data_IF_288466021352
#
_entry.id   IF_288466021352
#
_cell.length_a   1.000
_cell.length_b   1.000
_cell.length_c   1.000
_cell.angle_alpha   90.00
_cell.angle_beta   90.00
_cell.angle_gamma   90.00
#
_symmetry.space_group_name_H-M   'P 1'
#
loop_
_entity.id
_entity.type
_entity.pdbx_description
1 polymer ?
#
# COMPACT_ATOMS: atom_id res chain seq x y z
N UNK A 1 -15.61 -3.67 -34.28
CA UNK A 1 -14.96 -4.09 -32.75
C UNK A 1 -16.06 -4.43 -32.82
N UNK A 2 -17.32 -3.81 -32.19
CA UNK A 2 -18.85 -4.10 -32.08
C UNK A 2 -19.17 -5.83 -32.59
N UNK A 3 -19.05 -6.38 -33.50
CA UNK A 3 -19.23 -7.82 -33.97
C UNK A 3 -18.44 -8.86 -33.42
N UNK A 4 -17.56 -8.30 -32.06
CA UNK A 4 -16.80 -9.36 -30.99
C UNK A 4 -18.06 -9.75 -30.33
N UNK A 5 -18.90 -8.68 -29.74
CA UNK A 5 -19.57 -9.06 -28.82
C UNK A 5 -20.82 -9.84 -28.31
N UNK A 6 -20.71 -10.57 -28.21
CA UNK A 6 -22.30 -12.26 -28.08
C UNK A 6 -23.73 -11.08 -27.22
N UNK A 7 -23.14 -10.19 -26.53
CA UNK A 7 -24.34 -9.66 -25.67
C UNK A 7 -23.97 -8.03 -25.27
N UNK A 8 -24.67 -6.92 -25.48
CA UNK A 8 -24.19 -5.60 -25.67
C UNK A 8 -25.18 -4.82 -24.70
N UNK A 9 -25.26 -4.11 -23.62
CA UNK A 9 -25.43 -3.55 -22.49
C UNK A 9 -25.32 -1.89 -22.51
N UNK A 10 -26.54 -1.33 -22.80
CA UNK A 10 -26.59 0.17 -22.93
C UNK A 10 -26.96 0.92 -21.44
N UNK A 11 -26.76 1.77 -21.07
CA UNK A 11 -26.86 2.27 -19.44
C UNK A 11 -26.96 3.58 -20.29
N UNK A 12 -28.50 4.74 -19.53
CA UNK A 12 -28.12 6.06 -19.27
C UNK A 12 -28.60 6.26 -18.04
N UNK A 13 -27.75 7.27 -17.47
CA UNK A 13 -27.59 7.85 -16.43
C UNK A 13 -27.60 6.67 -15.06
N UNK A 14 -27.33 5.24 -15.39
CA UNK A 14 -27.71 4.33 -14.15
C UNK A 14 -28.67 3.24 -14.37
N UNK A 15 -29.65 3.52 -15.34
CA UNK A 15 -30.98 2.85 -16.17
C UNK A 15 -30.31 1.96 -17.20
N UNK A 16 -30.70 0.92 -17.16
CA UNK A 16 -30.49 -0.03 -18.12
C UNK A 16 -31.46 0.41 -18.97
N UNK A 17 -30.88 0.61 -20.24
CA UNK A 17 -32.33 0.99 -21.50
C UNK A 17 -32.14 -0.30 -22.42
N UNK A 18 -30.84 -1.04 -23.03
CA UNK A 18 -30.97 -2.21 -23.99
C UNK A 18 -29.88 -3.34 -23.02
N UNK A 19 -30.64 -4.39 -22.82
CA UNK A 19 -29.45 -5.80 -22.51
C UNK A 19 -29.97 -6.76 -23.57
N UNK A 20 -28.90 -7.27 -24.40
CA UNK A 20 -29.17 -8.23 -25.44
C UNK A 20 -28.11 -8.46 -26.52
N UNK A 21 -28.42 -9.24 -27.66
CA UNK A 21 -27.65 -9.31 -29.06
C UNK A 21 -27.62 -8.12 -29.52
N UNK A 22 -26.53 -7.56 -30.24
CA UNK A 22 -26.24 -6.92 -31.23
C UNK A 22 -27.34 -6.19 -32.61
N UNK A 23 -28.00 -7.10 -33.14
CA UNK A 23 -28.89 -7.57 -33.95
C UNK A 23 -30.09 -7.06 -33.70
N UNK A 24 -30.30 -7.56 -32.40
CA UNK A 24 -31.54 -7.21 -31.45
C UNK A 24 -31.87 -5.71 -31.22
N UNK A 25 -30.42 -4.79 -30.81
CA UNK A 25 -29.87 -3.55 -30.42
C UNK A 25 -30.54 -2.74 -31.14
N UNK A 26 -30.01 -3.20 -32.81
CA UNK A 26 -30.72 -1.99 -34.10
C UNK A 26 -31.60 -1.96 -34.08
N UNK A 27 -32.53 -3.66 -34.45
CA UNK A 27 -34.21 -3.57 -34.43
C UNK A 27 -34.82 -2.97 -33.34
N UNK A 28 -34.43 -3.43 -32.29
CA UNK A 28 -34.89 -2.34 -30.76
C UNK A 28 -35.14 -0.99 -30.94
N UNK A 29 -34.20 -0.35 -30.76
CA UNK A 29 -33.88 1.23 -31.12
C UNK A 29 -34.54 1.84 -33.00
N UNK A 30 -34.80 0.88 -33.62
CA UNK A 30 -34.95 1.49 -34.76
C UNK A 30 -36.38 1.01 -34.89
N UNK A 31 -36.94 0.20 -34.68
CA UNK A 31 -38.31 -0.25 -35.18
C UNK A 31 -39.62 0.05 -33.84
N UNK A 32 -38.80 -0.30 -32.52
CA UNK A 32 -39.87 -0.17 -31.37
C UNK A 32 -39.85 1.32 -30.77
N UNK A 33 -38.70 2.26 -30.92
CA UNK A 33 -38.16 3.43 -30.52
C UNK A 33 -38.70 4.68 -31.66
N UNK A 34 -38.54 4.16 -32.98
CA UNK A 34 -38.07 5.06 -33.99
C UNK A 34 -36.90 5.78 -34.27
N UNK A 35 -35.97 5.29 -33.24
CA UNK A 35 -34.28 5.64 -33.52
C UNK A 35 -33.67 5.14 -34.30
N UNK A 36 -33.55 6.18 -35.52
CA UNK A 36 -32.78 5.39 -36.73
C UNK A 36 -31.45 5.83 -36.88
N UNK A 37 -30.44 4.90 -37.48
CA UNK A 37 -29.24 5.37 -37.30
C UNK A 37 -29.15 5.87 -38.89
N UNK A 38 -28.30 7.33 -39.03
CA UNK A 38 -27.52 7.83 -40.50
C UNK A 38 -26.58 7.26 -40.42
N UNK A 39 -26.74 7.37 -42.11
CA UNK A 39 -25.86 6.64 -42.84
C UNK A 39 -24.52 6.74 -42.98
N UNK A 40 -24.05 8.02 -41.78
CA UNK A 40 -22.55 7.97 -41.75
C UNK A 40 -21.86 8.16 -40.60
N UNK A 41 -22.71 7.38 -39.24
CA UNK A 41 -22.55 7.14 -38.00
C UNK A 41 -22.22 5.82 -37.93
N UNK A 42 -21.57 5.72 -36.79
CA UNK A 42 -20.72 4.36 -36.89
C UNK A 42 -21.63 3.98 -36.07
N UNK A 43 -21.86 2.12 -36.03
CA UNK A 43 -23.27 1.65 -34.82
C UNK A 43 -22.76 1.87 -33.27
N UNK A 44 -21.29 1.97 -33.23
CA UNK A 44 -20.85 2.25 -31.62
C UNK A 44 -21.43 3.56 -31.27
N UNK A 45 -20.95 4.48 -32.50
CA UNK A 45 -21.48 5.99 -31.73
C UNK A 45 -23.18 6.16 -31.66
N UNK A 46 -23.72 5.90 -32.77
CA UNK A 46 -25.48 5.40 -32.76
C UNK A 46 -25.87 4.71 -31.16
N UNK A 47 -25.10 4.08 -31.11
CA UNK A 47 -25.79 2.69 -29.49
C UNK A 47 -25.67 4.26 -28.17
N UNK A 48 -23.99 4.64 -28.36
CA UNK A 48 -24.21 5.65 -27.34
C UNK A 48 -24.98 7.33 -27.31
N UNK A 49 -25.19 7.42 -28.42
CA UNK A 49 -25.97 8.50 -28.71
C UNK A 49 -27.39 8.17 -28.69
N UNK A 50 -27.85 6.89 -28.68
CA UNK A 50 -29.48 6.64 -28.34
C UNK A 50 -30.21 7.02 -27.11
N UNK A 51 -28.93 7.33 -25.93
CA UNK A 51 -29.30 7.67 -24.54
C UNK A 51 -29.36 9.29 -24.25
N UNK A 52 -28.76 10.05 -25.78
CA UNK A 52 -28.28 11.11 -25.25
C UNK A 52 -29.58 11.99 -25.72
N UNK A 53 -30.41 12.34 -25.09
CA UNK A 53 -31.33 13.87 -25.86
C UNK A 53 -30.82 14.93 -27.26
N UNK A 54 -31.04 14.44 -28.56
CA UNK A 54 -30.78 15.74 -29.32
C UNK A 54 -29.36 14.89 -29.94
N UNK A 55 -29.07 14.11 -29.95
CA UNK A 55 -27.78 14.00 -30.46
C UNK A 55 -27.78 13.99 -32.19
N UNK A 56 -27.07 14.62 -33.05
CA UNK A 56 -26.99 14.30 -34.14
C UNK A 56 -26.78 12.80 -34.63
N UNK A 57 -26.39 11.95 -34.15
CA UNK A 57 -25.92 10.74 -34.65
C UNK A 57 -27.14 10.32 -34.29
N UNK A 58 -28.28 10.17 -34.24
CA UNK A 58 -29.56 9.49 -34.38
C UNK A 58 -31.02 10.10 -35.09
N UNK A 59 -31.60 9.59 -35.72
CA UNK A 59 -32.52 10.58 -36.70
C UNK A 59 -34.04 10.18 -35.89
N UNK A 60 -34.98 10.47 -35.11
CA UNK A 60 -35.92 10.42 -34.42
C UNK A 60 -37.35 10.48 -35.55
N UNK A 61 -37.89 9.57 -35.92
CA UNK A 61 -39.02 9.11 -36.49
C UNK A 61 -39.93 10.22 -35.94
N UNK A 62 -40.99 10.81 -36.83
CA UNK A 62 -42.02 11.56 -36.39
C UNK A 62 -43.30 10.36 -35.91
N UNK A 63 -43.10 9.32 -36.50
CA UNK A 63 -44.08 8.08 -36.46
C UNK A 63 -44.12 7.51 -35.34
N UNK A 64 -43.38 7.28 -34.18
CA UNK A 64 -43.30 7.14 -32.71
C UNK A 64 -42.64 8.51 -32.05
N UNK A 65 -43.64 8.29 -31.22
CA UNK A 65 -42.80 8.89 -29.79
C UNK A 65 -41.75 8.40 -28.64
N UNK A 66 -40.39 8.55 -29.42
CA UNK A 66 -39.22 8.32 -28.73
C UNK A 66 -39.32 8.97 -27.40
N UNK A 67 -39.02 7.52 -26.03
CA UNK A 67 -38.60 8.14 -24.95
C UNK A 67 -38.03 9.53 -24.85
N UNK A 68 -37.41 10.22 -23.90
CA UNK A 68 -36.48 11.42 -23.84
C UNK A 68 -36.09 11.49 -22.42
N UNK A 69 -37.16 10.54 -21.64
CA UNK A 69 -36.22 10.99 -20.16
C UNK A 69 -35.43 9.51 -20.03
N UNK A 70 -34.80 9.00 -18.66
CA UNK A 70 -33.57 7.97 -18.55
C UNK A 70 -34.80 6.68 -18.50
N UNK A 71 -35.76 7.33 -17.49
CA UNK A 71 -36.95 6.41 -16.75
C UNK A 71 -37.93 5.98 -17.34
N UNK A 72 -38.42 6.71 -18.79
CA UNK A 72 -39.10 6.33 -19.92
C UNK A 72 -38.23 5.26 -20.40
N UNK A 73 -37.10 5.40 -21.43
CA UNK A 73 -35.87 4.05 -21.65
C UNK A 73 -36.29 3.24 -20.86
N UNK A 74 -36.04 3.09 -19.75
CA UNK A 74 -35.94 1.58 -19.08
C UNK A 74 -37.29 1.52 -18.60
N UNK A 75 -38.59 1.85 -18.53
CA UNK A 75 -40.18 1.25 -18.86
C UNK A 75 -40.54 0.79 -20.04
N UNK A 76 -39.88 1.37 -21.44
CA UNK A 76 -39.97 0.99 -22.44
C UNK A 76 -39.44 -0.44 -22.84
N UNK A 77 -38.04 -0.11 -22.38
CA UNK A 77 -37.71 -1.65 -22.16
C UNK A 77 -37.87 -2.45 -22.05
N UNK A 78 -38.55 -2.71 -20.34
CA UNK A 78 -38.75 -4.07 -19.57
C UNK A 78 -40.31 -4.13 -20.43
N UNK A 79 -40.86 -2.78 -21.16
CA UNK A 79 -42.26 -3.47 -21.21
C UNK A 79 -42.19 -3.98 -22.72
N UNK A 80 -41.02 -3.90 -23.74
CA UNK A 80 -40.71 -4.67 -24.84
C UNK A 80 -40.64 -6.18 -25.14
N UNK A 81 -40.37 -6.67 -26.06
CA UNK A 81 -40.47 -8.12 -26.29
C UNK A 81 -38.49 -8.88 -25.93
N UNK A 82 -37.93 -7.56 -26.03
CA UNK A 82 -36.71 -7.91 -25.55
C UNK A 82 -36.12 -7.77 -24.02
N UNK A 83 -37.15 -7.02 -23.26
CA UNK A 83 -37.04 -6.95 -21.71
C UNK A 83 -37.65 -8.22 -20.92
N UNK A 84 -38.68 -9.04 -21.71
CA UNK A 84 -39.28 -10.26 -21.53
C UNK A 84 -38.72 -11.49 -21.78
N UNK A 85 -38.09 -11.34 -22.92
CA UNK A 85 -36.56 -12.06 -23.16
C UNK A 85 -35.74 -12.22 -22.19
N UNK A 86 -35.22 -11.21 -21.83
CA UNK A 86 -34.00 -11.29 -20.43
C UNK A 86 -34.85 -11.80 -19.52
N UNK A 87 -35.43 -11.39 -19.44
CA UNK A 87 -36.41 -12.01 -17.64
C UNK A 87 -36.26 -13.37 -17.89
N UNK A 88 -37.22 -13.95 -19.02
CA UNK A 88 -37.33 -15.79 -19.08
C UNK A 88 -35.84 -15.91 -18.77
N UNK A 89 -34.92 -15.75 -19.71
CA UNK A 89 -33.15 -15.84 -19.76
C UNK A 89 -33.03 -16.01 -18.51
N UNK A 90 -33.51 -15.31 -17.66
CA UNK A 90 -32.69 -14.66 -16.12
C UNK A 90 -33.85 -15.89 -14.92
N UNK A 91 -35.06 -15.83 -15.22
CA UNK A 91 -35.76 -17.03 -14.73
C UNK A 91 -35.42 -17.96 -14.63
N UNK A 92 -35.13 -18.32 -15.72
CA UNK A 92 -34.46 -19.73 -16.28
C UNK A 92 -33.17 -20.46 -15.79
N UNK A 93 -31.80 -19.19 -15.39
CA UNK A 93 -30.96 -19.72 -15.09
C UNK A 93 -31.27 -19.30 -13.52
N UNK A 94 -32.12 -18.67 -13.08
CA UNK A 94 -32.33 -18.64 -11.68
C UNK A 94 -33.00 -20.14 -11.29
N UNK A 95 -33.88 -20.36 -11.75
CA UNK A 95 -34.47 -22.02 -12.08
C UNK A 95 -33.59 -23.62 -11.99
N UNK A 96 -32.17 -23.16 -12.75
CA UNK A 96 -31.55 -24.30 -12.82
C UNK A 96 -30.59 -24.26 -11.59
N UNK A 97 -30.02 -23.11 -11.11
CA UNK A 97 -29.27 -23.10 -10.55
C UNK A 97 -30.31 -22.91 -8.78
N UNK A 98 -30.23 -24.10 -8.45
CA UNK A 98 -31.02 -24.31 -6.60
C UNK A 98 -30.64 -23.53 -6.20
N UNK A 99 -31.54 -22.13 -5.96
CA UNK A 99 -31.48 -21.81 -4.38
C UNK A 99 -30.77 -22.37 -3.31
N UNK A 100 -29.61 -23.19 -3.18
CA UNK A 100 -28.94 -23.25 -1.66
C UNK A 100 -28.54 -21.74 -1.69
N UNK A 101 -29.42 -21.39 -0.49
CA UNK A 101 -28.66 -20.20 -0.06
C UNK A 101 -27.05 -20.62 0.33
N UNK A 102 -26.66 -20.12 -0.51
CA UNK A 102 -24.88 -20.16 -0.66
C UNK A 102 -24.77 -19.85 0.59
N UNK A 103 -24.02 -20.08 1.24
CA UNK A 103 -24.17 -19.91 3.32
C UNK A 103 -23.37 -18.66 3.04
N UNK A 104 -24.31 -17.31 3.72
CA UNK A 104 -23.27 -16.30 3.71
C UNK A 104 -23.08 -16.36 4.59
N UNK A 105 -21.77 -17.19 4.76
CA UNK A 105 -20.83 -17.66 5.94
C UNK A 105 -19.71 -18.83 5.42
N UNK A 106 -18.72 -18.21 4.87
CA UNK A 106 -17.43 -18.83 4.62
C UNK A 106 -17.31 -19.13 3.20
N UNK A 107 -17.93 -18.86 2.09
CA UNK A 107 -17.15 -18.47 0.94
C UNK A 107 -15.41 -18.17 1.63
N UNK A 108 -14.83 -18.96 1.17
CA UNK A 108 -13.32 -18.15 1.53
C UNK A 108 -13.06 -16.84 0.75
N UNK A 109 -12.85 -15.67 1.33
CA UNK A 109 -13.01 -14.64 0.98
C UNK A 109 -11.54 -14.64 -0.48
N UNK A 110 -10.75 -15.81 -0.04
CA UNK A 110 -9.82 -15.82 -1.15
C UNK A 110 -9.67 -17.11 -1.30
N UNK A 111 -9.32 -17.32 -2.26
CA UNK A 111 -9.21 -18.90 -2.91
C UNK A 111 -7.78 -19.30 -1.99
N UNK A 112 -6.77 -18.92 -1.96
CA UNK A 112 -5.62 -19.82 -0.98
C UNK A 112 -5.50 -19.72 0.54
N UNK A 113 -4.78 -20.55 1.28
CA UNK A 113 -5.12 -20.46 2.85
C UNK A 113 -3.96 -19.45 3.11
N UNK A 114 -3.88 -18.53 4.11
CA UNK A 114 -3.58 -17.13 4.92
C UNK A 114 -1.80 -17.66 4.99
N UNK A 115 -0.95 -18.99 4.95
CA UNK A 115 0.47 -19.20 5.00
C UNK A 115 0.66 -18.95 3.79
N UNK A 116 0.26 -19.82 2.78
CA UNK A 116 0.29 -19.85 1.34
C UNK A 116 0.25 -18.51 0.65
N UNK A 117 -0.56 -17.37 1.31
CA UNK A 117 -0.46 -16.25 0.52
C UNK A 117 1.00 -15.23 1.18
N UNK A 118 0.65 -15.53 2.38
CA UNK A 118 2.48 -14.76 3.26
C UNK A 118 3.31 -15.54 2.14
N UNK A 119 3.41 -17.00 2.04
CA UNK A 119 5.14 -17.23 1.28
C UNK A 119 4.75 -16.70 -0.02
N UNK A 120 3.74 -16.35 -0.77
CA UNK A 120 3.61 -15.80 -2.32
C UNK A 120 3.83 -14.38 -2.57
N UNK A 121 3.04 -14.16 -1.08
CA UNK A 121 3.86 -12.31 -0.73
C UNK A 121 4.75 -12.34 -0.53
N UNK A 122 6.08 -12.84 0.70
CA UNK A 122 7.69 -12.49 0.75
C UNK A 122 7.91 -13.18 -0.63
N UNK A 123 7.81 -13.77 -1.28
CA UNK A 123 8.43 -14.11 -2.69
C UNK A 123 8.69 -12.98 -3.78
N UNK A 124 7.42 -12.39 -3.78
CA UNK A 124 6.97 -11.45 -4.07
C UNK A 124 7.47 -9.98 -3.87
N UNK A 125 7.55 -9.89 -2.62
CA UNK A 125 8.50 -8.40 -2.51
C UNK A 125 9.85 -9.02 -2.09
N UNK A 126 10.10 -9.94 -2.28
CA UNK A 126 11.94 -10.71 -2.21
C UNK A 126 12.50 -10.30 -4.02
N UNK A 127 11.58 -10.53 -4.48
CA UNK A 127 11.82 -10.35 -6.06
C UNK A 127 11.46 -8.81 -6.40
N UNK A 128 10.75 -7.81 -5.88
CA UNK A 128 10.45 -7.10 -6.02
C UNK A 128 12.17 -5.98 -5.27
N UNK A 129 12.31 -6.26 -4.53
CA UNK A 129 13.73 -6.03 -3.80
C UNK A 129 14.99 -6.22 -4.85
N UNK A 130 15.28 -7.24 -5.22
CA UNK A 130 16.03 -7.50 -5.99
C UNK A 130 16.27 -7.45 -7.66
N UNK A 131 15.04 -6.87 -7.51
CA UNK A 131 14.83 -6.48 -9.26
C UNK A 131 15.54 -4.75 -9.24
N UNK A 132 15.46 -3.99 -8.35
CA UNK A 132 15.63 -2.92 -8.34
C UNK A 132 17.32 -2.77 -7.45
N UNK A 133 18.15 -2.56 -8.51
CA UNK A 133 19.62 -3.18 -7.58
C UNK A 133 20.02 -1.39 -7.15
N UNK A 134 19.43 -0.64 -7.90
CA UNK A 134 20.14 0.45 -7.86
C UNK A 134 20.29 1.60 -6.59
N UNK A 135 19.07 1.67 -6.40
CA UNK A 135 18.68 1.91 -4.64
C UNK A 135 19.26 1.29 -3.89
N UNK A 136 19.53 0.43 -4.18
CA UNK A 136 20.31 -1.10 -2.92
C UNK A 136 21.64 -0.65 -2.70
N UNK A 137 22.13 -0.62 -4.13
CA UNK A 137 23.61 -0.30 -4.01
C UNK A 137 24.07 1.09 -3.44
N UNK A 138 23.18 2.24 -3.88
CA UNK A 138 23.26 3.65 -3.51
C UNK A 138 23.42 3.43 -2.38
N UNK A 139 22.37 2.98 -1.08
CA UNK A 139 21.75 2.99 0.23
C UNK A 139 23.41 1.89 0.96
N UNK A 140 23.78 1.00 0.35
CA UNK A 140 25.21 0.12 0.88
C UNK A 140 26.23 0.83 0.76
N UNK A 141 26.75 1.42 -0.22
CA UNK A 141 27.78 2.67 -0.15
C UNK A 141 27.48 3.69 0.30
N UNK A 142 26.18 4.31 0.87
CA UNK A 142 25.93 5.35 1.33
C UNK A 142 26.44 5.64 2.81
N UNK A 143 25.45 4.40 3.26
CA UNK A 143 25.38 3.92 5.09
C UNK A 143 27.15 3.40 5.18
N UNK A 144 27.53 2.38 4.65
CA UNK A 144 29.57 2.15 4.53
C UNK A 144 30.28 3.67 4.55
N UNK A 145 30.08 4.58 3.84
CA UNK A 145 30.85 5.37 3.95
C UNK A 145 30.40 6.16 4.61
N UNK A 146 29.15 6.25 5.46
CA UNK A 146 28.86 7.04 6.50
C UNK A 146 29.88 6.74 7.71
N UNK A 147 29.00 4.73 7.88
CA UNK A 147 30.21 4.70 8.86
C UNK A 147 31.56 4.78 8.63
N UNK A 148 32.29 4.85 7.97
CA UNK A 148 33.76 5.31 7.87
C UNK A 148 33.88 6.54 8.29
N UNK A 149 33.23 8.00 7.87
CA UNK A 149 33.19 9.00 8.64
C UNK A 149 33.13 9.10 10.15
N UNK A 150 32.13 8.25 10.82
CA UNK A 150 32.19 8.12 11.85
C UNK A 150 32.84 7.65 12.61
N UNK A 151 33.61 6.41 12.25
CA UNK A 151 34.49 5.66 12.82
C UNK A 151 35.78 6.43 12.67
N UNK A 152 36.08 7.18 11.57
CA UNK A 152 37.13 8.36 12.11
C UNK A 152 36.94 9.15 12.78
N UNK A 153 35.96 10.16 13.02
CA UNK A 153 35.63 10.81 13.80
C UNK A 153 36.02 10.33 14.99
N UNK A 154 35.45 9.40 15.50
CA UNK A 154 35.58 8.57 17.26
C UNK A 154 36.91 7.60 17.22
N UNK A 155 37.91 7.83 16.36
CA UNK A 155 39.07 6.95 16.44
C UNK A 155 39.63 6.25 17.33
N UNK A 156 39.60 5.51 17.91
CA UNK A 156 40.41 4.83 18.91
C UNK A 156 40.60 5.47 20.35
N UNK A 157 39.15 5.31 20.87
CA UNK A 157 39.82 6.83 21.99
C UNK A 157 40.27 6.14 23.03
N UNK A 158 41.31 6.99 23.67
CA UNK A 158 41.96 6.46 24.74
C UNK A 158 40.91 6.05 26.40
N UNK A 159 41.45 5.15 26.83
CA UNK A 159 40.54 4.50 28.37
C UNK A 159 40.34 5.92 29.27
N UNK A 160 40.34 7.01 29.16
CA UNK A 160 39.63 7.86 30.22
C UNK A 160 38.80 8.00 30.60
N UNK A 161 37.96 8.81 31.95
CA UNK A 161 36.61 9.48 32.15
C UNK A 161 36.57 10.22 31.23
N UNK A 162 37.20 11.20 30.36
CA UNK A 162 36.75 12.24 29.33
C UNK A 162 36.28 11.33 27.96
N UNK A 163 36.60 10.24 27.91
CA UNK A 163 36.69 9.25 26.64
C UNK A 163 35.13 8.63 26.64
N UNK A 164 34.43 8.86 27.71
CA UNK A 164 33.19 8.08 28.55
C UNK A 164 31.87 8.81 27.41
N UNK A 165 31.61 10.00 27.31
CA UNK A 165 30.92 11.16 26.33
C UNK A 165 31.49 10.92 25.02
N UNK A 166 32.56 10.92 24.78
CA UNK A 166 33.14 10.19 23.40
C UNK A 166 32.31 9.46 22.64
N UNK A 167 32.73 8.33 23.31
CA UNK A 167 32.11 6.88 23.06
C UNK A 167 30.75 6.64 23.31
N UNK A 168 29.99 7.23 24.06
CA UNK A 168 28.44 7.85 24.39
C UNK A 168 27.85 8.41 23.32
N UNK A 169 28.68 9.30 22.79
CA UNK A 169 28.12 10.01 21.54
C UNK A 169 27.97 9.32 20.56
N UNK A 170 29.21 8.06 19.95
CA UNK A 170 29.29 7.47 19.15
C UNK A 170 28.37 6.49 19.02
N UNK A 171 27.85 5.90 20.37
CA UNK A 171 26.62 4.62 20.11
C UNK A 171 25.45 5.55 19.94
N UNK A 172 25.13 7.18 20.22
CA UNK A 172 24.35 7.62 19.73
C UNK A 172 24.12 8.08 18.44
N UNK A 173 25.22 8.07 18.00
CA UNK A 173 24.96 8.39 16.46
C UNK A 173 24.67 6.81 15.62
N UNK A 174 25.44 5.79 16.06
CA UNK A 174 24.99 4.96 15.61
C UNK A 174 23.47 4.51 15.77
N UNK A 175 22.85 4.86 16.46
CA UNK A 175 21.25 4.36 16.89
C UNK A 175 20.65 5.75 16.06
N UNK A 176 21.11 6.80 16.08
CA UNK A 176 20.56 7.79 15.13
C UNK A 176 20.61 7.11 13.30
N UNK A 177 21.66 6.78 12.91
CA UNK A 177 21.51 6.71 11.55
C UNK A 177 20.72 5.25 11.48
N UNK A 178 21.05 4.52 11.96
CA UNK A 178 19.32 3.57 11.97
C UNK A 178 17.89 3.98 11.92
N UNK A 179 18.11 5.20 13.00
CA UNK A 179 16.59 6.33 12.77
C UNK A 179 16.28 6.74 11.80
N UNK A 180 17.31 7.33 10.97
CA UNK A 180 16.92 7.90 10.03
C UNK A 180 16.96 6.95 8.66
N UNK A 181 17.64 5.90 8.70
CA UNK A 181 17.23 5.27 7.21
C UNK A 181 16.40 4.33 7.75
N UNK A 182 15.53 4.26 9.18
CA UNK A 182 14.60 3.44 8.90
C UNK A 182 13.07 4.76 8.70
N UNK A 183 13.43 5.73 8.32
CA UNK A 183 12.12 6.71 8.22
C UNK A 183 12.27 6.54 6.35
N UNK A 184 13.24 6.16 5.58
CA UNK A 184 13.03 5.82 3.98
C UNK A 184 11.60 4.89 3.84
N UNK A 185 11.27 4.11 5.25
CA UNK A 185 10.17 2.75 4.76
C UNK A 185 8.95 3.72 5.05
N UNK A 186 8.27 4.88 5.12
CA UNK A 186 7.53 5.52 4.49
C UNK A 186 7.07 5.74 3.84
N UNK A 187 8.24 6.54 2.53
CA UNK A 187 8.49 6.91 1.12
C UNK A 187 7.95 5.36 0.59
N UNK A 188 8.54 4.03 0.86
CA UNK A 188 8.65 2.70 0.03
C UNK A 188 6.95 2.27 0.26
N UNK A 189 6.05 2.35 1.25
CA UNK A 189 5.15 1.74 1.78
C UNK A 189 4.26 3.02 0.66
N UNK A 190 4.33 4.49 0.57
CA UNK A 190 3.88 5.10 -0.48
C UNK A 190 3.63 4.34 -1.54
N UNK A 191 4.62 4.01 -2.15
CA UNK A 191 5.13 3.79 -3.43
C UNK A 191 3.75 2.25 -3.83
N UNK A 192 4.05 1.60 -2.53
CA UNK A 192 3.23 0.42 -2.61
C UNK A 192 1.80 0.14 -2.49
N UNK A 193 1.14 1.56 -2.04
CA UNK A 193 -0.01 1.47 -1.66
C UNK A 193 -1.01 1.43 -2.86
N UNK A 194 -0.95 1.83 -4.14
CA UNK A 194 -2.02 1.93 -4.69
C UNK A 194 -1.82 0.08 -5.64
N UNK A 195 -0.80 -0.65 -5.57
CA UNK A 195 -0.62 -1.82 -5.76
C UNK A 195 -1.59 -2.70 -4.90
N UNK A 196 -1.74 -2.28 -3.33
CA UNK A 196 -2.09 -3.14 -2.23
C UNK A 196 -3.64 -3.13 -2.45
N UNK A 197 -3.88 -1.55 -2.19
CA UNK A 197 -5.45 -1.04 -3.12
C UNK A 197 -5.96 -2.10 -4.09
N UNK A 198 -5.35 -1.88 -5.25
CA UNK A 198 -5.75 -3.10 -6.87
C UNK A 198 -6.12 -4.57 -6.09
N UNK A 199 -5.01 -4.65 -5.57
CA UNK A 199 -5.24 -6.52 -5.30
C UNK A 199 -6.54 -6.56 -4.17
N UNK A 200 -6.22 -5.22 -3.13
CA UNK A 200 -7.20 -6.05 -1.94
C UNK A 200 -8.66 -5.72 -2.93
N UNK A 201 -9.05 -4.70 -3.96
CA UNK A 201 -10.05 -4.89 -4.55
C UNK A 201 -10.70 -6.30 -5.27
N UNK A 202 -8.98 -6.36 -6.22
CA UNK A 202 -9.62 -8.09 -6.58
C UNK A 202 -9.23 -9.20 -5.68
N UNK A 203 -9.26 -8.86 -4.59
CA UNK A 203 -9.71 -10.12 -3.79
C UNK A 203 -8.40 -11.03 -4.00
N UNK A 204 -7.32 -10.76 -4.04
CA UNK A 204 -5.83 -11.39 -4.53
C UNK A 204 -5.36 -12.40 -2.99
N UNK A 205 -5.15 -11.57 -2.22
CA UNK A 205 -5.11 -11.74 -0.37
C UNK A 205 -5.39 -10.93 0.63
N UNK A 206 -4.85 -11.17 1.59
CA UNK A 206 -5.38 -10.71 2.97
C UNK A 206 -4.66 -9.11 3.36
N UNK A 207 -4.93 -8.67 3.25
CA UNK A 207 -4.04 -7.01 3.57
C UNK A 207 -3.02 -7.16 4.86
N UNK A 208 -3.17 -8.16 5.74
CA UNK A 208 -2.63 -8.66 7.18
C UNK A 208 -2.09 -9.57 6.67
N UNK A 209 -1.98 -10.38 5.53
CA UNK A 209 -0.97 -11.58 5.16
C UNK A 209 0.50 -10.99 3.92
N UNK A 210 -0.49 -9.28 3.53
CA UNK A 210 0.68 -8.39 2.54
C UNK A 210 1.77 -8.00 4.02
N UNK A 211 1.34 -7.56 5.06
CA UNK A 211 1.69 -6.91 6.02
C UNK A 211 2.88 -7.80 6.63
N UNK A 212 2.47 -9.24 6.63
CA UNK A 212 3.62 -10.30 7.14
C UNK A 212 4.28 -10.59 6.61
N UNK A 213 4.26 -10.61 5.34
CA UNK A 213 4.83 -11.26 3.96
C UNK A 213 5.86 -10.30 4.10
N UNK A 214 5.79 -8.94 4.12
CA UNK A 214 6.81 -7.79 4.12
C UNK A 214 7.49 -7.64 5.43
N UNK A 215 7.07 -7.98 6.51
CA UNK A 215 8.30 -7.94 7.62
C UNK A 215 9.13 -9.20 7.32
N UNK A 216 8.72 -10.33 6.59
CA UNK A 216 9.38 -11.20 6.51
C UNK A 216 10.73 -10.79 5.38
N UNK A 217 10.17 -10.18 4.37
CA UNK A 217 10.49 -10.09 3.04
C UNK A 217 12.24 -8.81 3.38
N UNK A 218 11.24 -7.93 4.82
CA UNK A 218 12.42 -6.98 4.90
C UNK A 218 13.51 -7.18 6.22
N UNK A 219 13.35 -8.11 7.00
CA UNK A 219 13.83 -9.02 7.70
C UNK A 219 15.56 -9.26 7.20
N UNK A 220 15.59 -10.16 6.45
CA UNK A 220 17.24 -10.26 6.25
C UNK A 220 17.76 -9.24 5.70
N UNK A 221 16.92 -8.15 4.69
CA UNK A 221 17.80 -6.73 4.23
C UNK A 221 18.42 -5.97 5.31
N UNK A 222 17.13 -5.57 5.93
CA UNK A 222 17.61 -5.36 7.61
C UNK A 222 18.81 -5.17 8.66
N UNK A 223 19.49 -7.06 8.20
CA UNK A 223 20.03 -7.69 8.49
C UNK A 223 21.45 -6.73 8.08
N UNK A 224 21.48 -7.20 7.24
CA UNK A 224 22.33 -6.54 6.05
C UNK A 224 22.59 -4.83 6.06
N UNK A 225 21.59 -4.18 6.38
CA UNK A 225 21.69 -2.56 6.62
C UNK A 225 22.58 -2.45 8.11
N UNK A 226 22.83 -3.14 9.00
CA UNK A 226 23.36 -2.89 10.39
C UNK A 226 24.61 -3.84 9.63
N UNK A 227 24.78 -4.31 9.06
CA UNK A 227 26.25 -4.96 8.43
C UNK A 227 26.80 -3.81 8.01
N UNK A 228 26.25 -3.28 7.02
CA UNK A 228 27.17 -1.96 6.46
C UNK A 228 27.55 -0.68 7.40
N UNK A 229 27.19 -1.31 8.87
CA UNK A 229 27.42 -0.52 9.99
C UNK A 229 28.60 -0.86 10.74
N UNK A 230 29.56 -1.65 10.37
CA UNK A 230 30.03 -2.87 11.30
C UNK A 230 31.62 -1.67 11.12
N UNK A 231 31.79 -1.11 10.06
CA UNK A 231 33.38 -0.13 10.07
C UNK A 231 33.15 1.05 11.72
N UNK A 232 32.09 1.43 12.08
CA UNK A 232 31.96 2.53 12.99
C UNK A 232 32.18 1.87 14.33
N UNK A 233 31.63 0.48 14.68
CA UNK A 233 32.19 -0.26 15.72
C UNK A 233 33.71 -0.99 15.78
N UNK A 234 34.45 -1.19 14.79
CA UNK A 234 35.69 -1.60 14.90
C UNK A 234 36.66 0.02 14.96
N UNK A 235 36.33 0.76 14.49
CA UNK A 235 37.19 2.22 14.53
C UNK A 235 36.79 2.65 15.01
N UNK A 236 35.70 3.28 15.84
CA UNK A 236 35.67 3.54 17.51
C UNK A 236 36.05 2.96 18.39
N UNK A 237 36.99 1.48 17.96
CA UNK A 237 37.54 1.30 19.04
C UNK A 237 36.76 0.76 20.51
N UNK A 238 35.22 -0.17 20.14
CA UNK A 238 34.62 -0.96 21.11
C UNK A 238 34.71 -1.65 21.86
N UNK A 239 34.47 -2.54 22.75
CA UNK A 239 34.88 -3.42 23.74
C UNK A 239 34.74 -4.60 22.99
N UNK A 240 36.18 -5.12 22.24
CA UNK A 240 36.23 -6.07 21.42
C UNK A 240 35.72 -7.67 21.85
N UNK A 241 34.49 -7.99 22.99
CA UNK A 241 34.04 -9.10 23.51
C UNK A 241 32.60 -9.24 21.98
N UNK A 242 32.73 -10.65 22.17
CA UNK A 242 31.78 -10.94 21.47
C UNK A 242 30.39 -10.83 21.94
N UNK A 243 29.86 -10.85 23.28
CA UNK A 243 28.49 -10.40 23.78
C UNK A 243 28.64 -9.00 23.57
N UNK A 244 29.50 -8.12 23.56
CA UNK A 244 29.41 -6.87 23.63
C UNK A 244 28.93 -6.32 22.33
N UNK A 245 29.39 -7.51 21.07
CA UNK A 245 29.31 -6.95 19.80
C UNK A 245 27.94 -7.00 19.47
N UNK A 246 27.33 -8.58 19.37
CA UNK A 246 26.11 -8.84 19.34
C UNK A 246 24.90 -7.93 20.21
N UNK A 247 25.37 -7.68 21.32
CA UNK A 247 24.22 -6.30 22.20
C UNK A 247 24.43 -5.04 21.25
N UNK A 248 25.14 -4.73 20.55
CA UNK A 248 25.41 -3.69 19.89
C UNK A 248 24.43 -3.85 18.42
N UNK A 249 24.91 -5.07 17.89
CA UNK A 249 23.94 -5.68 16.66
C UNK A 249 22.70 -5.69 16.73
N UNK A 250 22.05 -6.29 17.76
CA UNK A 250 20.67 -6.80 17.97
C UNK A 250 20.12 -5.34 18.32
N UNK A 251 20.78 -4.71 18.99
CA UNK A 251 20.23 -3.44 20.01
C UNK A 251 19.49 -2.50 18.32
N UNK A 252 20.79 -2.38 17.44
CA UNK A 252 20.67 -1.88 16.25
C UNK A 252 19.83 -2.24 15.10
N UNK A 253 19.73 -3.35 15.13
CA UNK A 253 18.50 -4.23 14.16
C UNK A 253 17.22 -3.65 15.44
N UNK A 254 16.89 -4.16 15.98
CA UNK A 254 15.76 -3.91 17.03
C UNK A 254 15.51 -3.06 16.92
N UNK A 255 16.29 -1.38 16.75
CA UNK A 255 16.10 -0.07 17.05
C UNK A 255 15.67 -0.09 14.77
N UNK A 256 16.30 -0.21 14.34
CA UNK A 256 15.55 0.30 12.70
C UNK A 256 14.29 -1.10 12.22
N UNK A 257 14.19 -2.05 12.96
CA UNK A 257 12.82 -2.81 12.74
C UNK A 257 11.72 -1.69 13.31
N UNK A 258 12.18 -1.64 14.48
CA UNK A 258 10.70 -1.21 15.38
C UNK A 258 10.63 0.20 14.92
N UNK A 259 11.30 1.58 14.97
CA UNK A 259 11.46 2.62 14.31
C UNK A 259 10.67 2.53 12.69
N UNK A 260 11.20 1.17 11.76
CA UNK A 260 10.05 1.06 10.78
C UNK A 260 9.30 0.78 10.00
N UNK A 261 8.64 0.27 11.44
CA UNK A 261 7.43 -0.07 11.86
C UNK A 261 6.47 1.08 11.97
N UNK A 262 7.22 1.68 12.94
CA UNK A 262 6.23 3.05 13.28
C UNK A 262 6.08 4.06 12.07
N UNK A 263 6.90 4.28 11.14
CA UNK A 263 7.26 5.20 10.42
C UNK A 263 5.99 3.85 8.87
N UNK A 264 6.33 3.34 9.15
CA UNK A 264 5.11 2.25 7.97
C UNK A 264 3.52 2.34 8.60
N UNK A 265 3.08 2.05 10.07
CA UNK A 265 2.47 2.45 10.75
C UNK A 265 1.40 4.11 10.32
N UNK A 266 2.38 5.26 10.21
CA UNK A 266 2.46 6.59 9.75
C UNK A 266 1.86 6.56 8.62
N UNK A 267 2.69 5.52 7.73
CA UNK A 267 2.03 6.03 6.01
C UNK A 267 0.74 5.38 5.70
N UNK A 268 0.78 4.14 6.19
CA UNK A 268 -1.39 3.51 6.13
C UNK A 268 -1.74 4.55 6.55
N UNK A 269 -1.87 5.25 7.72
CA UNK A 269 -3.03 6.21 8.45
C UNK A 269 -2.66 7.47 7.69
N UNK A 270 -2.09 7.83 6.95
CA UNK A 270 -2.29 9.25 6.14
C UNK A 270 -2.66 9.07 4.53
N UNK A 271 -2.82 10.04 4.15
CA UNK A 271 -3.51 9.83 2.77
C UNK A 271 -2.56 10.57 1.66
N UNK A 272 -1.62 11.48 2.21
CA UNK A 272 -0.67 11.69 1.30
C UNK A 272 0.56 11.68 1.79
N UNK A 273 1.83 11.71 1.31
CA UNK A 273 2.88 12.09 1.41
C UNK A 273 3.50 12.98 2.03
N UNK A 274 3.42 14.41 1.99
CA UNK A 274 3.66 15.98 2.31
C UNK A 274 2.98 15.69 3.75
N UNK A 275 1.59 14.72 3.62
CA UNK A 275 0.95 15.53 5.31
C UNK A 275 1.20 14.27 6.30
N UNK A 276 2.11 13.51 5.96
CA UNK A 276 3.07 12.62 6.89
C UNK A 276 4.12 12.86 6.74
N UNK A 277 5.07 14.11 6.34
CA UNK A 277 6.17 14.44 6.89
C UNK A 277 6.49 15.14 7.89
N UNK A 278 5.19 16.24 8.45
CA UNK A 278 5.23 16.93 9.59
C UNK A 278 5.20 15.74 10.76
N UNK A 279 4.24 15.09 10.76
CA UNK A 279 4.41 13.88 12.22
C UNK A 279 5.82 13.33 12.05
N UNK A 280 6.33 12.75 10.96
CA UNK A 280 7.43 11.73 10.80
C UNK A 280 8.64 12.71 11.30
N UNK A 281 9.28 13.78 11.02
CA UNK A 281 9.60 15.15 11.73
C UNK A 281 9.66 15.12 12.91
N UNK A 282 8.90 15.31 13.17
CA UNK A 282 8.00 15.75 14.57
C UNK A 282 8.71 14.53 15.44
N UNK A 283 8.15 13.73 15.49
CA UNK A 283 8.20 12.19 16.06
C UNK A 283 9.84 11.78 16.09
N UNK A 284 10.77 12.15 14.64
CA UNK A 284 11.92 11.75 14.76
C UNK A 284 12.80 12.92 15.86
N UNK A 285 12.64 13.82 15.44
CA UNK A 285 12.87 15.41 16.74
C UNK A 285 12.55 14.76 18.43
N UNK A 286 11.66 14.60 18.35
CA UNK A 286 11.28 14.03 19.81
C UNK A 286 12.21 13.03 20.47
N UNK A 287 12.27 11.99 19.80
CA UNK A 287 12.63 10.83 19.91
C UNK A 287 14.54 10.89 19.87
N UNK A 288 15.09 11.59 19.05
CA UNK A 288 16.61 12.49 19.34
C UNK A 288 16.58 13.26 20.92
N UNK A 289 15.77 14.46 20.95
CA UNK A 289 15.71 14.87 22.34
C UNK A 289 15.56 14.04 23.47
N UNK A 290 14.99 13.52 23.49
CA UNK A 290 14.41 12.40 24.69
C UNK A 290 15.54 10.96 24.45
N UNK A 291 15.93 10.80 23.67
CA UNK A 291 17.57 9.58 23.87
C UNK A 291 17.95 9.78 25.19
N UNK A 292 17.68 10.69 25.64
CA UNK A 292 19.05 10.71 26.85
C UNK A 292 20.72 11.84 26.89
N UNK A 293 20.97 11.74 25.76
CA UNK A 293 21.95 12.12 25.00
C UNK A 293 21.83 13.94 25.19
N UNK A 294 20.91 14.35 24.78
CA UNK A 294 21.05 15.84 24.89
C UNK A 294 20.74 15.80 25.72
N UNK A 295 19.28 15.58 26.33
CA UNK A 295 18.66 16.17 27.66
C UNK A 295 18.81 15.07 28.48
N UNK A 296 19.50 14.94 29.68
CA UNK A 296 19.98 14.22 30.71
C UNK A 296 18.62 14.41 31.76
N UNK A 297 18.61 12.31 31.53
CA UNK A 297 17.12 12.45 32.80
C UNK A 297 16.88 13.20 33.58
N UNK A 298 18.02 14.19 34.40
CA UNK A 298 17.28 14.76 35.52
C UNK A 298 17.32 16.18 35.07
N UNK A 299 17.74 16.66 34.00
CA UNK A 299 17.21 17.92 33.10
C UNK A 299 16.16 17.46 32.28
N UNK A 300 15.16 16.39 32.16
CA UNK A 300 13.81 16.73 31.70
C UNK A 300 12.87 17.16 32.36
N UNK A 301 11.93 17.72 31.64
CA UNK A 301 10.70 18.26 32.59
C UNK A 301 9.94 17.02 32.76
N UNK A 302 9.25 17.27 34.41
CA UNK A 302 8.73 15.84 34.69
C UNK A 302 7.32 15.49 33.59
N UNK A 303 6.81 16.29 33.34
CA UNK A 303 5.57 16.31 32.30
C UNK A 303 5.79 15.73 30.96
N UNK A 304 7.35 15.65 30.70
CA UNK A 304 7.78 15.20 29.10
C UNK A 304 8.61 14.24 29.66
N UNK A 305 8.84 13.64 30.73
CA UNK A 305 9.98 12.59 30.94
C UNK A 305 9.08 10.98 31.14
N UNK A 306 8.39 10.49 30.43
CA UNK A 306 7.44 9.92 30.04
C UNK A 306 7.87 9.24 28.67
N UNK A 307 8.43 10.33 27.99
CA UNK A 307 8.62 10.23 26.70
C UNK A 307 9.80 9.25 26.27
N UNK A 308 10.93 9.41 27.27
CA UNK A 308 11.92 8.43 27.33
C UNK A 308 11.13 7.06 27.52
N UNK A 309 10.23 6.50 27.86
CA UNK A 309 10.23 4.71 27.97
C UNK A 309 9.05 4.73 26.49
N UNK A 310 8.73 5.69 25.58
CA UNK A 310 8.53 4.99 24.48
C UNK A 310 9.62 5.12 23.45
N UNK A 311 11.14 5.57 24.13
CA UNK A 311 12.34 5.29 23.20
C UNK A 311 12.27 3.46 23.65
N UNK A 312 13.48 3.20 22.32
CA UNK A 312 14.28 1.54 23.12
C UNK A 312 14.47 1.49 23.87
N UNK A 313 14.66 1.12 25.18
CA UNK A 313 15.52 1.26 26.82
C UNK A 313 16.60 0.35 25.88
N UNK A 314 17.75 0.93 26.18
CA UNK A 314 18.74 0.24 26.34
C UNK A 314 18.55 0.05 28.06
N UNK A 315 18.71 -1.16 28.83
CA UNK A 315 19.01 -1.39 29.89
C UNK A 315 20.02 -0.84 30.73
N UNK A 316 19.94 0.24 31.71
CA UNK A 316 21.07 1.02 32.32
C UNK A 316 21.01 0.01 33.50
N UNK A 317 22.25 -0.69 33.31
CA UNK A 317 23.12 -1.39 34.46
C UNK A 317 23.09 -0.25 35.58
N UNK A 318 22.65 -0.71 36.54
CA UNK A 318 22.36 0.44 37.88
C UNK A 318 23.61 -0.12 38.66
N UNK A 319 24.85 0.62 38.26
CA UNK A 319 26.07 0.47 38.72
C UNK A 319 25.61 1.61 40.26
N UNK A 320 25.17 0.57 40.92
CA UNK A 320 25.31 0.92 42.78
C UNK A 320 26.44 0.81 43.02
N UNK A 321 27.27 1.69 43.10
CA UNK A 321 28.54 1.85 43.17
C UNK A 321 28.35 2.54 44.49
N UNK A 322 29.08 1.67 45.88
CA UNK A 322 28.69 2.04 47.71
C UNK A 322 29.43 3.16 47.63
#
# INVERSE_FOLDING_TARGET
MLALFDKVLVINSGREVYFGRMDGAVRYFSSSLGLHRPARTSLSDYLTAVSVADSPAVERSSDIVAPRTPEEFEAAFWSSSCGRAVQEDVEAACSVMPTTPRRSGRHATYALPLWTQIAACTVRQTQVHMSDLGPWIAEAMGLTLQALILGTLYWDQPDSTRSLYTRGAALFFNVLVMALQASAEYGNTFAQRGVLLKHGAMMFYRPGAYAVAQLVADAPWKVLTVVWQLPTYWMAGFRRDAGAFFTWFVVLYVCLMSLGMVFRAIAVNTTSVTKAILPVGILINVWILYTGFYVTAPGMKVWLGWLRYLNVRVPSTQMDLP
#
